data_IF_047585253096
#
_entry.id   IF_047585253096
#
_cell.length_a   1.000
_cell.length_b   1.000
_cell.length_c   1.000
_cell.angle_alpha   90.00
_cell.angle_beta   90.00
_cell.angle_gamma   90.00
#
_symmetry.space_group_name_H-M   'P 1'
#
loop_
_entity.id
_entity.type
_entity.pdbx_description
1 polymer ?
#
# COMPACT_ATOMS: atom_id res chain seq x y z
N UNK A 1 2.85 1.63 19.00
CA UNK A 1 4.33 1.68 19.56
C UNK A 1 5.05 0.24 19.34
N UNK A 2 4.39 -0.81 19.62
CA UNK A 2 4.64 -2.06 19.56
C UNK A 2 4.96 -2.24 17.90
N UNK A 3 4.31 -1.80 16.98
CA UNK A 3 4.59 -1.99 15.23
C UNK A 3 5.62 -1.93 14.75
N UNK A 4 6.55 -0.59 15.46
CA UNK A 4 7.40 -0.11 15.39
C UNK A 4 8.83 -1.02 15.74
N UNK A 5 8.71 -1.24 17.04
CA UNK A 5 9.79 -2.30 17.55
C UNK A 5 9.51 -3.68 16.64
N UNK A 6 8.62 -4.53 16.41
CA UNK A 6 8.19 -5.35 15.59
C UNK A 6 8.80 -5.10 14.32
N UNK A 7 8.69 -4.18 13.63
CA UNK A 7 9.50 -4.08 12.15
C UNK A 7 10.77 -4.06 11.90
N UNK A 8 11.27 -3.27 13.22
CA UNK A 8 13.22 -2.94 13.54
C UNK A 8 13.48 -4.71 13.17
N UNK A 9 12.67 -5.35 14.61
CA UNK A 9 13.58 -6.73 14.23
C UNK A 9 12.72 -7.55 13.82
N UNK A 10 11.31 -7.40 13.30
CA UNK A 10 12.01 -8.27 11.63
C UNK A 10 12.55 -8.03 10.38
N UNK A 11 12.77 -6.27 10.35
CA UNK A 11 14.06 -5.90 8.77
C UNK A 11 15.20 -6.51 9.81
N UNK A 12 15.73 -6.73 10.99
CA UNK A 12 17.14 -7.55 11.22
C UNK A 12 16.75 -8.87 11.26
N UNK A 13 15.99 -9.50 11.41
CA UNK A 13 15.48 -11.01 11.09
C UNK A 13 15.92 -11.55 12.38
N UNK A 14 15.69 -11.04 13.40
CA UNK A 14 15.61 -10.97 14.71
C UNK A 14 14.23 -11.64 15.36
N UNK A 15 13.37 -11.47 15.15
CA UNK A 15 11.82 -12.58 14.88
C UNK A 15 11.92 -13.51 14.47
N UNK A 16 10.97 -14.78 15.17
CA UNK A 16 10.68 -16.04 14.36
C UNK A 16 10.01 -15.69 13.40
N UNK A 17 10.16 -16.87 12.25
CA UNK A 17 9.26 -16.84 10.86
C UNK A 17 7.71 -16.03 11.56
N UNK A 18 6.97 -17.41 12.02
CA UNK A 18 5.32 -16.39 12.27
C UNK A 18 5.14 -15.49 13.08
N UNK A 19 5.98 -14.53 13.51
CA UNK A 19 6.28 -13.09 13.86
C UNK A 19 6.91 -11.71 12.97
N UNK A 20 7.15 -12.47 12.12
CA UNK A 20 7.67 -11.86 10.54
C UNK A 20 6.81 -10.82 10.35
N UNK A 21 6.75 -9.43 10.20
CA UNK A 21 6.55 -8.47 9.41
C UNK A 21 6.58 -8.81 8.04
N UNK A 22 5.27 -8.84 6.96
CA UNK A 22 5.24 -9.01 5.57
C UNK A 22 5.58 -8.01 4.98
N UNK A 23 5.86 -7.69 3.72
CA UNK A 23 6.22 -6.74 2.91
C UNK A 23 5.19 -5.83 2.88
N UNK A 24 3.77 -6.64 2.36
CA UNK A 24 2.30 -6.20 2.54
C UNK A 24 2.27 -5.12 3.48
N UNK A 25 2.62 -5.84 4.75
CA UNK A 25 2.32 -5.03 5.84
C UNK A 25 2.94 -3.71 6.12
N UNK A 26 4.55 -3.66 5.99
CA UNK A 26 4.88 -2.85 5.97
C UNK A 26 4.69 -1.45 5.32
N UNK A 27 4.49 -1.93 3.82
CA UNK A 27 3.78 -0.53 2.83
C UNK A 27 2.30 -0.31 3.72
N UNK A 28 1.72 -1.62 3.83
CA UNK A 28 0.32 -0.63 4.39
C UNK A 28 0.30 0.19 5.74
N UNK A 29 1.40 -0.33 6.63
CA UNK A 29 1.61 0.58 7.96
C UNK A 29 2.30 2.18 7.45
N UNK A 30 3.37 1.79 6.38
CA UNK A 30 3.33 3.25 6.32
C UNK A 30 2.98 3.96 5.26
N UNK A 31 2.17 3.77 4.75
CA UNK A 31 1.63 4.28 4.01
C UNK A 31 0.60 5.49 4.99
N UNK A 32 -0.20 4.48 5.39
CA UNK A 32 -1.27 5.30 6.52
C UNK A 32 -0.78 6.38 7.49
N UNK A 33 0.45 5.53 7.38
CA UNK A 33 1.17 7.14 9.12
C UNK A 33 1.98 7.56 8.30
N UNK A 34 2.63 7.88 6.88
CA UNK A 34 2.29 8.88 5.68
C UNK A 34 1.52 10.11 5.40
N UNK A 35 0.30 9.26 5.30
CA UNK A 35 -1.25 10.48 4.89
C UNK A 35 -1.31 11.22 6.07
N UNK A 36 -1.39 10.38 7.48
CA UNK A 36 -2.04 10.92 8.27
C UNK A 36 -1.03 12.15 8.57
N UNK A 37 0.27 11.91 8.22
CA UNK A 37 1.15 13.30 8.45
C UNK A 37 0.66 14.11 7.38
N UNK A 38 0.53 14.18 6.47
CA UNK A 38 0.44 15.24 5.29
C UNK A 38 -0.75 15.48 5.12
N UNK A 39 -1.76 15.01 5.28
CA UNK A 39 -3.23 15.09 4.88
C UNK A 39 -4.25 14.55 5.16
N UNK A 40 -4.42 14.28 6.45
CA UNK A 40 -5.52 14.55 7.15
C UNK A 40 -5.30 15.84 8.22
N UNK A 41 -6.46 16.21 8.69
CA UNK A 41 -6.70 17.45 9.26
C UNK A 41 -5.64 16.99 11.16
N UNK A 42 -5.09 18.60 11.26
CA UNK A 42 -4.29 18.33 12.52
C UNK A 42 -4.37 17.59 13.60
N UNK A 43 -5.89 17.78 14.12
CA UNK A 43 -6.37 16.92 15.19
C UNK A 43 -6.25 15.28 14.93
N UNK A 44 -6.18 14.91 13.74
CA UNK A 44 -6.32 13.29 13.34
C UNK A 44 -4.69 12.75 12.38
N UNK A 45 -3.77 13.65 12.71
CA UNK A 45 -2.56 13.68 12.31
C UNK A 45 -1.72 13.13 13.44
N UNK A 46 -0.51 12.41 13.27
CA UNK A 46 0.23 11.92 14.32
C UNK A 46 -0.08 12.96 16.03
N UNK A 47 -0.33 11.54 17.09
CA UNK A 47 -0.42 12.26 18.41
C UNK A 47 1.30 12.51 18.80
N UNK A 48 1.12 13.25 19.66
CA UNK A 48 2.62 13.27 20.02
C UNK A 48 3.26 12.08 20.86
N UNK A 49 2.68 11.06 20.72
CA UNK A 49 3.01 9.54 21.40
C UNK A 49 3.68 9.33 19.78
N UNK A 50 2.69 8.76 19.08
CA UNK A 50 3.23 8.93 17.95
C UNK A 50 4.40 9.34 16.83
N UNK A 51 4.63 10.70 17.44
CA UNK A 51 5.19 11.33 17.03
C UNK A 51 7.20 11.37 18.02
N UNK A 52 6.99 11.59 19.40
CA UNK A 52 7.95 10.66 19.53
C UNK A 52 7.97 9.29 19.29
N UNK A 53 7.55 8.44 19.13
CA UNK A 53 8.12 6.64 18.60
C UNK A 53 9.14 7.29 17.18
N UNK A 54 8.07 7.79 16.31
CA UNK A 54 9.09 8.09 14.89
C UNK A 54 9.96 8.75 15.13
N UNK A 55 10.37 9.93 15.76
CA UNK A 55 11.55 10.46 16.29
C UNK A 55 12.64 9.55 16.72
N UNK A 56 12.43 8.87 17.47
CA UNK A 56 13.24 7.67 17.85
C UNK A 56 13.35 6.38 17.28
N UNK A 57 12.91 5.91 16.79
CA UNK A 57 12.94 4.67 15.86
C UNK A 57 13.48 4.98 14.38
N UNK A 58 13.23 6.42 13.25
CA UNK A 58 13.06 6.33 12.53
C UNK A 58 14.64 6.10 11.87
N UNK A 59 15.53 7.07 12.28
CA UNK A 59 17.05 6.64 12.45
C UNK A 59 17.57 5.44 12.10
N UNK A 60 16.75 4.44 12.78
CA UNK A 60 16.95 2.91 12.90
C UNK A 60 16.49 2.23 11.99
N UNK A 61 15.00 2.52 11.33
CA UNK A 61 14.26 1.92 10.30
C UNK A 61 15.03 2.30 9.30
N UNK A 62 15.07 3.52 9.13
CA UNK A 62 15.64 4.24 7.61
C UNK A 62 16.88 3.18 6.98
N UNK A 63 17.89 2.37 7.76
CA UNK A 63 19.30 1.55 7.65
C UNK A 63 18.94 0.24 7.82
N UNK A 64 17.57 -0.25 7.90
CA UNK A 64 17.36 -1.55 7.78
C UNK A 64 16.44 -2.10 6.75
N UNK A 65 15.45 -0.93 6.52
CA UNK A 65 14.15 -1.03 5.56
C UNK A 65 14.41 -0.99 4.24
N UNK A 66 13.83 -1.88 3.87
CA UNK A 66 14.49 -2.11 1.81
C UNK A 66 13.95 -0.64 1.51
N UNK A 67 14.15 -0.13 0.10
CA UNK A 67 14.31 1.18 -0.38
C UNK A 67 12.73 1.89 -0.94
N UNK A 68 11.97 0.64 -1.22
CA UNK A 68 10.65 0.95 -1.43
C UNK A 68 9.85 1.60 -0.20
N UNK A 69 10.13 0.74 0.74
CA UNK A 69 9.39 1.03 2.38
C UNK A 69 9.91 2.42 2.77
N UNK A 70 11.26 3.00 2.83
CA UNK A 70 11.24 3.82 2.81
C UNK A 70 10.90 5.25 2.22
N UNK A 71 10.81 4.90 0.84
CA UNK A 71 10.15 5.76 -0.04
C UNK A 71 8.63 5.93 0.50
N UNK A 72 7.79 4.62 0.60
CA UNK A 72 6.45 4.47 0.98
C UNK A 72 6.35 5.89 2.29
N UNK A 73 7.39 5.80 3.45
CA UNK A 73 7.14 6.16 4.96
C UNK A 73 7.28 7.83 4.36
N UNK A 74 8.33 7.95 3.80
CA UNK A 74 8.88 9.01 3.54
C UNK A 74 8.90 9.94 1.80
N UNK A 75 8.18 9.81 1.67
CA UNK A 75 7.86 10.48 0.00
C UNK A 75 9.18 11.49 -0.73
N UNK A 76 8.86 12.11 0.04
CA UNK A 76 9.83 13.39 -0.33
C UNK A 76 10.85 14.14 1.09
N UNK A 77 11.06 13.12 1.76
CA UNK A 77 12.64 12.92 2.13
C UNK A 77 12.80 13.85 3.15
N UNK A 78 11.55 14.69 3.65
CA UNK A 78 11.32 15.87 4.77
C UNK A 78 11.41 15.04 6.14
N UNK A 79 11.21 13.72 6.21
CA UNK A 79 10.82 13.58 7.69
C UNK A 79 12.02 13.39 8.60
N UNK A 80 11.61 14.41 9.80
CA UNK A 80 12.56 14.60 11.19
C UNK A 80 13.64 15.50 10.42
N UNK A 81 13.50 16.18 9.63
CA UNK A 81 14.32 17.25 9.33
C UNK A 81 15.81 16.55 8.88
N UNK A 82 15.99 15.20 8.81
CA UNK A 82 16.95 14.53 7.99
C UNK A 82 16.97 14.48 7.17
N UNK A 83 17.59 15.43 5.79
CA UNK A 83 17.52 15.14 4.42
C UNK A 83 17.82 13.64 4.12
N UNK A 84 17.27 12.77 4.30
CA UNK A 84 17.16 11.31 3.30
C UNK A 84 16.83 11.33 1.90
N UNK A 85 17.51 10.77 0.94
CA UNK A 85 17.86 10.80 -0.72
C UNK A 85 17.10 10.07 -0.81
N UNK A 86 16.64 8.86 -0.37
CA UNK A 86 15.89 7.72 -0.70
C UNK A 86 14.84 7.56 -1.21
N UNK A 87 14.05 8.17 -0.50
CA UNK A 87 12.66 7.87 -0.67
C UNK A 87 12.26 9.18 -2.22
N UNK A 88 13.02 10.46 -1.69
CA UNK A 88 12.60 11.31 -2.87
C UNK A 88 13.55 10.77 -4.30
N UNK A 89 14.84 10.07 -4.30
CA UNK A 89 15.25 9.22 -5.58
C UNK A 89 14.55 7.71 -5.84
N UNK A 90 13.52 7.11 -4.88
CA UNK A 90 12.83 5.91 -5.58
C UNK A 90 12.44 5.80 -6.44
N UNK A 91 12.75 5.24 -7.49
CA UNK A 91 12.24 5.36 -8.65
C UNK A 91 11.05 3.83 -9.06
N UNK A 92 11.28 3.26 -8.60
CA UNK A 92 10.54 1.76 -8.42
C UNK A 92 11.87 1.07 -9.65
N UNK A 93 11.75 -0.34 -9.20
CA UNK A 93 12.21 -1.58 -10.57
C UNK A 93 11.41 -2.16 -11.49
N UNK A 94 11.78 -1.15 -12.90
CA UNK A 94 11.11 -1.81 -13.81
C UNK A 94 10.19 -0.34 -14.47
N UNK A 95 9.71 -0.92 -15.04
CA UNK A 95 8.60 0.26 -16.17
C UNK A 95 6.99 -0.22 -15.27
N UNK A 96 7.08 -1.06 -14.70
CA UNK A 96 5.58 -1.01 -14.17
C UNK A 96 5.42 -0.33 -12.34
N UNK A 97 6.80 -0.52 -11.70
CA UNK A 97 6.88 0.23 -10.61
C UNK A 97 7.25 1.20 -10.78
N UNK A 98 7.68 1.86 -11.65
CA UNK A 98 8.45 3.20 -12.18
C UNK A 98 7.21 4.12 -12.22
N UNK A 99 5.94 3.44 -12.79
CA UNK A 99 4.38 4.09 -13.06
C UNK A 99 3.92 4.34 -11.51
N UNK A 100 3.49 2.80 -10.66
CA UNK A 100 2.94 3.09 -9.45
C UNK A 100 3.70 3.94 -8.32
N UNK A 101 5.06 3.92 -8.56
CA UNK A 101 5.75 5.21 -7.64
C UNK A 101 5.17 6.18 -8.33
N UNK A 102 5.27 6.54 -9.31
CA UNK A 102 4.52 7.70 -9.66
C UNK A 102 3.37 8.40 -9.22
N UNK A 103 2.13 7.46 -9.66
CA UNK A 103 0.89 7.48 -8.47
C UNK A 103 0.56 7.18 -7.43
N UNK A 104 1.94 6.41 -6.72
CA UNK A 104 1.70 6.61 -5.40
C UNK A 104 2.48 8.28 -4.16
N UNK A 105 2.77 8.79 -5.65
CA UNK A 105 3.47 10.13 -4.71
C UNK A 105 2.25 10.97 -4.84
N UNK A 106 1.26 10.71 -5.73
CA UNK A 106 -0.28 11.75 -5.60
C UNK A 106 -0.79 10.86 -4.71
N UNK A 107 -1.35 10.01 -4.02
CA UNK A 107 -2.30 9.17 -3.24
C UNK A 107 -1.27 9.52 -1.76
N UNK A 108 0.20 9.58 -1.65
CA UNK A 108 0.71 9.43 -0.43
C UNK A 108 0.15 11.09 0.27
N UNK A 109 0.54 11.63 -0.73
CA UNK A 109 0.31 13.43 -0.62
C UNK A 109 -1.37 13.84 -0.44
N UNK A 110 -2.55 12.37 -0.60
CA UNK A 110 -3.95 12.57 0.07
C UNK A 110 -4.64 12.69 -1.24
N UNK A 111 -4.14 12.84 -2.50
CA UNK A 111 -4.69 13.23 -3.93
C UNK A 111 -5.28 11.75 -4.48
N UNK A 112 -5.95 12.23 -5.32
CA UNK A 112 -7.00 11.14 -6.53
C UNK A 112 -6.15 10.81 -7.57
N UNK A 113 -6.46 9.69 -7.95
CA UNK A 113 -6.07 9.78 -9.66
C UNK A 113 -7.23 9.33 -10.51
N UNK A 114 -6.98 10.05 -12.19
CA UNK A 114 -7.75 9.86 -13.07
C UNK A 114 -8.09 8.09 -13.54
N UNK A 115 -9.36 8.38 -13.79
CA UNK A 115 -9.77 7.15 -14.03
C UNK A 115 -8.67 6.17 -15.41
N UNK A 116 -8.07 6.70 -16.16
CA UNK A 116 -7.25 5.88 -17.04
C UNK A 116 -5.97 5.68 -16.55
N UNK A 117 -5.58 6.00 -15.49
CA UNK A 117 -4.51 6.39 -14.85
C UNK A 117 -4.40 5.22 -13.89
N UNK A 118 -5.90 4.55 -13.00
CA UNK A 118 -5.93 3.80 -12.48
C UNK A 118 -5.93 2.65 -13.43
N UNK A 119 -7.14 2.38 -14.19
CA UNK A 119 -7.47 1.56 -15.33
C UNK A 119 -6.16 0.89 -16.06
N UNK A 120 -5.35 1.62 -16.17
CA UNK A 120 -4.08 1.42 -17.26
C UNK A 120 -2.70 0.77 -16.04
N UNK A 121 -2.88 1.22 -14.65
CA UNK A 121 -1.52 0.92 -13.46
C UNK A 121 -2.52 -0.66 -13.23
N UNK A 122 -3.77 -0.80 -12.67
CA UNK A 122 -4.49 -2.20 -12.47
C UNK A 122 -4.11 -2.97 -13.64
N UNK A 123 -4.02 -3.10 -14.81
CA UNK A 123 -3.61 -3.82 -15.55
C UNK A 123 -2.19 -3.81 -15.81
N UNK A 124 -1.60 -3.31 -15.71
CA UNK A 124 0.11 -3.18 -15.23
C UNK A 124 0.62 -4.07 -14.43
N UNK A 125 -0.49 -4.21 -13.34
CA UNK A 125 -0.27 -5.06 -11.72
C UNK A 125 -0.77 -6.31 -12.28
N UNK A 126 -2.25 -6.16 -12.29
CA UNK A 126 -3.20 -7.13 -12.34
C UNK A 126 -2.67 -8.26 -13.13
N UNK A 127 -1.97 -7.71 -14.88
CA UNK A 127 -1.68 -8.90 -15.81
C UNK A 127 -1.32 -9.91 -15.46
N UNK A 128 -2.52 -11.24 -15.44
CA UNK A 128 -2.54 -12.18 -14.70
C UNK A 128 -1.97 -13.59 -16.42
N UNK A 129 -1.26 -12.98 -16.73
CA UNK A 129 -0.61 -13.61 -17.44
C UNK A 129 0.44 -14.48 -17.47
N UNK A 130 0.28 -15.70 -17.18
CA UNK A 130 1.25 -17.08 -16.86
C UNK A 130 2.96 -16.81 -16.12
N UNK A 131 2.70 -16.94 -14.93
CA UNK A 131 3.79 -16.96 -13.96
C UNK A 131 4.18 -16.31 -13.15
N UNK A 132 3.71 -14.72 -13.82
CA UNK A 132 4.53 -13.06 -13.61
C UNK A 132 3.88 -12.71 -12.12
N UNK A 133 3.43 -13.22 -10.99
CA UNK A 133 3.31 -13.03 -9.55
C UNK A 133 5.12 -12.40 -9.48
N UNK A 134 5.19 -11.47 -10.14
CA UNK A 134 6.86 -10.65 -9.63
C UNK A 134 7.02 -9.46 -10.33
N UNK A 135 6.15 -8.65 -11.03
CA UNK A 135 6.10 -7.38 -11.57
C UNK A 135 6.40 -6.10 -10.28
N UNK A 136 6.08 -6.35 -9.41
CA UNK A 136 5.53 -4.68 -8.35
C UNK A 136 5.92 -6.00 -7.16
N UNK A 137 6.53 -4.98 -6.18
CA UNK A 137 6.73 -5.22 -4.94
C UNK A 137 5.57 -5.02 -4.24
N UNK A 138 4.95 -6.05 -3.11
CA UNK A 138 4.08 -6.30 -2.51
C UNK A 138 3.51 -5.27 -1.61
N UNK A 139 5.17 -4.36 -1.06
CA UNK A 139 4.99 -3.34 -0.22
C UNK A 139 4.35 -2.11 -0.55
N UNK A 140 4.83 -2.00 -2.38
CA UNK A 140 4.40 -1.17 -3.17
C UNK A 140 2.56 -1.13 -3.40
N UNK A 141 2.35 -1.89 -3.73
CA UNK A 141 0.62 -2.62 -3.98
C UNK A 141 -0.27 -2.44 -3.09
N UNK A 142 0.62 -3.18 -1.50
CA UNK A 142 -0.56 -2.74 -0.10
C UNK A 142 -0.34 -1.41 0.15
N UNK A 143 0.67 -0.51 0.08
CA UNK A 143 0.64 1.09 0.19
C UNK A 143 -0.42 1.93 -0.84
N UNK A 144 -0.28 1.39 -2.06
CA UNK A 144 -1.58 1.65 -3.15
C UNK A 144 -3.08 1.95 -2.68
N UNK A 145 -3.11 0.32 -2.47
CA UNK A 145 -4.24 -0.15 -1.46
C UNK A 145 -4.57 0.69 -0.54
N UNK A 146 -4.12 0.43 0.09
CA UNK A 146 -4.69 1.68 0.99
C UNK A 146 -4.97 3.07 1.25
N UNK A 147 -3.60 3.53 0.94
CA UNK A 147 -3.50 4.79 0.51
C UNK A 147 -4.76 5.73 -0.55
N UNK A 148 -5.27 5.14 -1.38
CA UNK A 148 -6.73 4.95 -1.97
C UNK A 148 -7.72 5.31 -1.01
N UNK A 149 -7.49 3.69 -0.07
CA UNK A 149 -8.65 4.07 0.67
C UNK A 149 -8.76 5.03 2.18
N UNK A 150 -7.13 4.91 2.20
CA UNK A 150 -7.78 6.67 3.57
C UNK A 150 -8.04 7.37 2.75
N UNK A 151 -7.49 7.93 1.66
CA UNK A 151 -8.03 9.02 0.55
C UNK A 151 -9.65 9.32 0.32
N UNK A 152 -10.44 8.29 0.51
CA UNK A 152 -11.90 7.76 0.22
C UNK A 152 -11.79 7.88 -1.32
N UNK A 153 -11.41 6.80 -1.73
CA UNK A 153 -11.42 6.54 -3.49
C UNK A 153 -12.89 7.46 -4.15
N UNK A 154 -12.86 8.08 -4.88
CA UNK A 154 -13.75 8.64 -5.40
C UNK A 154 -14.76 7.71 -6.64
N UNK A 155 -16.10 7.93 -6.48
CA UNK A 155 -16.89 6.89 -7.47
C UNK A 155 -16.23 6.93 -8.75
N UNK A 156 -15.25 8.03 -9.60
CA UNK A 156 -14.58 7.77 -10.90
C UNK A 156 -13.58 6.77 -10.79
N UNK A 157 -12.95 6.66 -9.24
CA UNK A 157 -11.55 5.81 -9.11
C UNK A 157 -12.41 4.00 -8.80
N UNK A 158 -12.95 4.49 -7.95
CA UNK A 158 -14.31 2.84 -7.88
C UNK A 158 -14.55 2.52 -9.24
N UNK A 159 -15.29 3.23 -10.03
CA UNK A 159 -15.74 2.51 -12.19
C UNK A 159 -14.56 2.35 -12.45
N UNK A 160 -13.15 2.95 -12.28
CA UNK A 160 -11.92 1.88 -13.08
C UNK A 160 -11.52 0.76 -12.56
N UNK A 161 -11.21 0.94 -11.17
CA UNK A 161 -11.28 -0.52 -10.51
C UNK A 161 -11.97 -1.72 -11.06
N UNK A 162 -13.58 -1.53 -11.13
CA UNK A 162 -14.15 -2.43 -11.65
C UNK A 162 -14.17 -2.65 -13.16
N UNK A 163 -13.90 -1.50 -14.12
CA UNK A 163 -13.75 -2.22 -15.28
C UNK A 163 -12.57 -2.76 -15.61
N UNK A 164 -11.69 -2.63 -14.46
CA UNK A 164 -10.12 -3.03 -15.03
C UNK A 164 -10.10 -4.71 -14.45
N UNK A 165 -11.03 -4.76 -13.50
CA UNK A 165 -10.97 -6.50 -12.99
C UNK A 165 -12.12 -7.21 -14.05
N UNK A 166 -13.12 -6.00 -14.45
CA UNK A 166 -14.28 -6.93 -15.50
C UNK A 166 -13.58 -7.24 -16.71
N UNK A 167 -12.48 -6.45 -16.92
CA UNK A 167 -11.62 -7.00 -18.16
C UNK A 167 -10.63 -7.77 -18.61
N UNK A 168 -10.01 -7.73 -16.78
CA UNK A 168 -9.07 -9.31 -16.45
C UNK A 168 -9.72 -10.21 -16.66
N UNK A 169 -10.75 -10.46 -15.83
CA UNK A 169 -11.72 -11.92 -15.28
C UNK A 169 -12.23 -12.04 -16.48
N UNK A 170 -12.67 -11.29 -17.68
CA UNK A 170 -13.74 -11.73 -18.40
C UNK A 170 -12.75 -12.54 -19.54
N UNK A 171 -11.50 -12.66 -19.75
CA UNK A 171 -10.67 -13.13 -20.10
C UNK A 171 -10.44 -14.86 -19.77
N UNK A 172 -10.60 -14.78 -18.37
CA UNK A 172 -10.56 -15.90 -17.29
C UNK A 172 -11.95 -16.83 -17.52
N UNK A 173 -13.11 -16.61 -18.62
CA UNK A 173 -14.29 -16.83 -18.12
C UNK A 173 -14.19 -17.56 -19.69
N UNK A 174 -13.35 -18.63 -19.75
CA UNK A 174 -13.81 -19.84 -20.80
C UNK A 174 -13.77 -21.01 -19.83
N UNK A 175 -14.07 -20.46 -18.96
CA UNK A 175 -14.55 -21.73 -17.41
C UNK A 175 -16.07 -20.89 -16.50
N UNK A 176 -16.88 -21.70 -16.45
CA UNK A 176 -18.23 -21.26 -15.32
C UNK A 176 -17.91 -20.64 -14.45
N UNK A 177 -17.32 -19.62 -13.78
CA UNK A 177 -17.21 -19.06 -12.14
C UNK A 177 -17.58 -17.80 -11.77
N UNK A 178 -18.82 -17.45 -12.17
CA UNK A 178 -19.56 -16.13 -12.03
C UNK A 178 -19.76 -15.82 -10.20
N UNK A 179 -18.81 -16.84 -9.62
CA UNK A 179 -18.70 -16.26 -8.08
C UNK A 179 -17.72 -15.21 -7.64
N UNK A 180 -16.66 -15.48 -8.59
CA UNK A 180 -15.75 -14.51 -8.39
C UNK A 180 -15.70 -12.99 -8.30
N UNK A 181 -16.84 -12.98 -9.57
CA UNK A 181 -16.81 -11.51 -10.10
C UNK A 181 -18.04 -10.50 -8.98
N UNK A 182 -18.58 -11.28 -8.48
CA UNK A 182 -19.50 -10.48 -7.24
C UNK A 182 -18.80 -10.80 -5.66
N UNK A 183 -17.65 -10.92 -6.10
CA UNK A 183 -17.13 -10.75 -3.92
C UNK A 183 -16.32 -9.80 -4.23
N UNK A 184 -15.41 -9.26 -5.17
CA UNK A 184 -14.84 -8.41 -4.89
C UNK A 184 -15.40 -7.14 -4.77
N UNK A 185 -16.19 -6.74 -6.00
CA UNK A 185 -17.50 -5.40 -5.77
C UNK A 185 -18.64 -5.26 -4.79
N UNK A 186 -18.72 -6.41 -4.25
CA UNK A 186 -19.57 -6.36 -3.04
C UNK A 186 -18.81 -6.50 -1.76
N UNK A 187 -17.44 -6.76 -2.00
CA UNK A 187 -16.52 -6.97 -0.42
C UNK A 187 -15.88 -5.40 -0.38
N UNK A 188 -16.05 -4.33 -1.46
CA UNK A 188 -15.18 -3.29 -1.31
C UNK A 188 -16.61 -2.26 -0.44
N UNK A 189 -18.00 -2.90 -0.61
CA UNK A 189 -19.10 -2.28 -0.37
C UNK A 189 -19.69 -3.02 0.76
N UNK A 190 -19.21 -4.22 1.37
CA UNK A 190 -20.60 -4.81 2.21
C UNK A 190 -19.09 -5.44 3.07
N UNK A 191 -18.56 -5.15 4.29
CA UNK A 191 -17.59 -6.26 5.62
C UNK A 191 -17.87 -7.49 5.23
N UNK A 192 -18.94 -8.29 4.90
CA UNK A 192 -19.35 -9.05 4.84
C UNK A 192 -18.69 -10.66 4.21
N UNK A 193 -18.33 -10.97 2.79
CA UNK A 193 -18.14 -11.86 2.01
C UNK A 193 -17.22 -12.09 1.14
N UNK A 194 -16.44 -11.82 1.43
CA UNK A 194 -14.54 -12.30 0.39
C UNK A 194 -13.32 -12.41 0.69
N UNK A 195 -13.00 -13.73 1.33
CA UNK A 195 -12.08 -14.73 1.96
C UNK A 195 -10.93 -13.62 1.52
N UNK A 196 -10.21 -13.16 0.16
CA UNK A 196 -9.14 -12.70 -0.10
C UNK A 196 -9.28 -10.97 0.55
N UNK A 197 -10.94 -10.41 0.12
CA UNK A 197 -10.26 -8.70 0.96
C UNK A 197 -10.47 -8.97 2.98
N UNK A 198 -10.82 -10.03 3.24
CA UNK A 198 -11.19 -10.20 4.62
C UNK A 198 -9.62 -10.59 4.80
N UNK A 199 -8.77 -11.42 3.75
CA UNK A 199 -7.16 -11.22 4.37
C UNK A 199 -6.52 -10.32 4.66
N UNK A 200 -6.98 -9.42 2.95
CA UNK A 200 -6.34 -8.37 3.25
C UNK A 200 -6.51 -7.12 4.21
N UNK A 201 -7.96 -7.37 4.84
CA UNK A 201 -8.35 -6.35 5.77
C UNK A 201 -7.88 -6.73 7.20
N UNK A 202 -8.24 -8.15 7.47
CA UNK A 202 -7.80 -8.95 8.70
C UNK A 202 -6.05 -8.79 8.59
N UNK A 203 -5.41 -8.85 7.94
CA UNK A 203 -4.00 -7.79 7.53
C UNK A 203 -3.57 -6.45 7.92
N UNK A 204 -4.50 -5.69 7.79
CA UNK A 204 -4.49 -4.34 7.75
C UNK A 204 -5.41 -4.11 9.32
N UNK A 205 -5.96 -4.42 9.66
CA UNK A 205 -7.02 -4.04 10.88
C UNK A 205 -6.07 -4.85 11.71
N UNK A 206 -5.22 -6.28 12.03
CA UNK A 206 -4.36 -6.06 13.44
C UNK A 206 -3.08 -4.63 12.78
N UNK A 207 -2.96 -4.48 12.19
CA UNK A 207 -1.71 -3.30 11.76
C UNK A 207 -2.04 -2.06 12.29
N UNK A 208 -3.51 -1.73 12.93
CA UNK A 208 -3.90 0.23 12.95
C UNK A 208 -4.29 -0.57 14.31
N UNK A 209 -4.40 -1.48 15.05
CA UNK A 209 -4.23 -1.28 16.32
C UNK A 209 -3.33 -2.09 17.44
#
# INVERSE_FOLDING_TARGET
MRNLIDFLLSAKGELKDEQEVSKAQLGAFFAAMAIRANSFPEAAQWSEGETRAMNRFWPLLVRVLPPEVIFIADPEGTMMGVMSSIGPQYGGNGIAEMRLVGDLREVLAGGHLGFDEIQSLLRDVLSLEDGMLGRVSESLLSAFLIGQRMNRETDRELKAYCLAFDDELGNLLSFPNFYIRFSFIKCMHSEKDCSLFKLFLKHIYTCLL
#
